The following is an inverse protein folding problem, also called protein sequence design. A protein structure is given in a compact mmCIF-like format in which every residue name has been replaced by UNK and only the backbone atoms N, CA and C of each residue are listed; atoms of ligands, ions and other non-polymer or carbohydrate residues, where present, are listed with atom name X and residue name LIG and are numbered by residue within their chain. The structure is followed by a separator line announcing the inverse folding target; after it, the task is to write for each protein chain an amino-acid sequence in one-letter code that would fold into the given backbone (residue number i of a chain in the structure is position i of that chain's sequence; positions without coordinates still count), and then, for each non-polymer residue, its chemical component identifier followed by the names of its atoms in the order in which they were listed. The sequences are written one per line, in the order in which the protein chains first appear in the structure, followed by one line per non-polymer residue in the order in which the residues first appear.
data_IF_979392710800
#
_entry.id   IF_979392710800
#
_cell.length_a   1.000
_cell.length_b   1.000
_cell.length_c   1.000
_cell.angle_alpha   90.00
_cell.angle_beta   90.00
_cell.angle_gamma   90.00
#
_symmetry.space_group_name_H-M   'P 1'
#
loop_
_entity.id
_entity.type
_entity.pdbx_description
1 polymer ?
#
# COMPACT_ATOMS: atom_id res chain seq x y z
N UNK A 1 -2.62 14.50 8.72
CA UNK A 1 -1.33 14.20 8.10
C UNK A 1 -1.07 13.86 7.33
N UNK A 2 -1.51 12.29 6.88
CA UNK A 2 -1.39 11.84 6.05
C UNK A 2 -1.94 12.04 4.54
N UNK A 3 -3.47 12.93 4.87
CA UNK A 3 -3.56 13.23 3.90
C UNK A 3 -2.83 14.43 3.06
N UNK A 4 -2.64 15.11 3.93
CA UNK A 4 -1.34 16.31 3.60
C UNK A 4 -0.05 15.71 2.50
N UNK A 5 0.30 14.52 2.80
CA UNK A 5 1.43 13.81 2.49
C UNK A 5 0.93 13.06 0.80
N UNK A 6 -0.50 12.70 0.93
CA UNK A 6 -0.90 12.66 -0.36
C UNK A 6 -0.70 13.95 -1.68
N UNK A 7 -1.21 15.05 -0.74
CA UNK A 7 -1.28 15.93 -1.65
C UNK A 7 0.44 16.89 -1.99
N UNK A 8 1.05 16.42 -1.34
CA UNK A 8 2.51 16.97 -1.43
C UNK A 8 3.03 15.96 -2.42
N UNK A 9 2.77 14.52 -2.19
CA UNK A 9 3.25 13.33 -3.07
C UNK A 9 2.99 13.58 -4.37
N UNK A 10 1.44 14.17 -4.38
CA UNK A 10 1.12 14.54 -5.89
C UNK A 10 1.83 15.65 -6.36
N UNK A 11 2.16 16.97 -5.61
CA UNK A 11 2.22 18.18 -5.96
C UNK A 11 4.29 17.73 -6.46
N UNK A 12 4.79 16.52 -5.75
CA UNK A 12 6.19 16.44 -6.38
C UNK A 12 6.22 15.86 -7.56
N UNK A 13 5.03 15.25 -7.71
CA UNK A 13 5.36 14.17 -8.79
C UNK A 13 4.46 14.95 -9.89
N UNK A 14 3.60 16.28 -9.86
CA UNK A 14 3.19 17.24 -10.70
C UNK A 14 4.56 18.16 -11.29
N UNK A 15 5.00 18.90 -10.00
CA UNK A 15 6.11 19.46 -10.09
C UNK A 15 7.42 18.71 -10.67
N UNK A 16 7.47 17.34 -10.86
CA UNK A 16 8.93 16.58 -11.49
C UNK A 16 8.43 16.38 -12.81
N UNK A 17 7.02 15.84 -13.12
CA UNK A 17 6.65 16.01 -14.49
C UNK A 17 6.87 16.75 -15.19
N UNK A 18 6.57 18.35 -14.58
CA UNK A 18 7.06 19.48 -15.64
C UNK A 18 8.67 19.68 -15.52
N UNK A 19 9.11 19.74 -14.48
CA UNK A 19 11.08 19.34 -14.58
C UNK A 19 11.18 18.71 -15.86
N UNK A 20 10.95 17.31 -15.91
CA UNK A 20 11.19 16.32 -16.58
C UNK A 20 10.74 16.68 -18.11
N UNK A 21 9.65 17.41 -18.39
CA UNK A 21 9.18 17.90 -19.67
C UNK A 21 10.19 18.70 -20.08
N UNK A 22 10.37 20.26 -18.99
CA UNK A 22 11.43 20.68 -19.61
C UNK A 22 12.92 20.41 -19.90
N UNK A 23 13.30 19.18 -19.28
CA UNK A 23 14.47 18.68 -19.42
C UNK A 23 14.43 17.84 -20.52
N UNK A 24 13.74 17.29 -20.88
CA UNK A 24 13.35 16.55 -22.50
C UNK A 24 13.55 18.12 -23.28
N UNK A 25 13.02 19.14 -22.87
CA UNK A 25 12.68 20.40 -24.28
C UNK A 25 14.25 20.24 -24.21
N UNK A 26 15.19 20.50 -23.32
CA UNK A 26 16.45 21.18 -23.33
C UNK A 26 17.28 20.19 -23.91
N UNK A 27 17.03 18.99 -24.23
CA UNK A 27 17.74 17.70 -25.14
C UNK A 27 18.65 17.23 -24.22
N UNK A 28 18.21 17.09 -22.66
CA UNK A 28 19.39 16.02 -21.90
C UNK A 28 18.91 14.40 -22.03
N UNK A 29 19.93 14.02 -22.47
CA UNK A 29 19.60 12.43 -22.40
C UNK A 29 18.44 11.75 -21.06
N UNK A 30 17.69 11.31 -21.61
CA UNK A 30 16.89 10.21 -20.98
C UNK A 30 17.58 9.35 -20.51
N UNK A 31 17.82 9.36 -18.86
CA UNK A 31 17.83 8.61 -18.06
C UNK A 31 16.89 7.86 -17.98
N UNK A 32 16.60 6.63 -18.71
CA UNK A 32 15.76 5.49 -18.52
C UNK A 32 15.08 5.46 -20.02
N UNK A 33 16.06 4.24 -21.14
CA UNK A 33 15.46 4.00 -22.09
C UNK A 33 14.26 3.18 -21.81
N UNK A 34 13.48 2.83 -22.79
CA UNK A 34 11.94 2.31 -22.59
C UNK A 34 12.26 0.82 -23.14
N UNK A 35 13.77 0.82 -23.89
CA UNK A 35 14.13 -0.76 -24.28
C UNK A 35 14.57 -1.55 -22.81
N UNK A 36 14.15 -2.94 -22.43
CA UNK A 36 14.75 -4.08 -21.82
C UNK A 36 16.09 -3.90 -21.68
N UNK A 37 16.39 -3.62 -20.40
CA UNK A 37 17.97 -4.40 -20.51
C UNK A 37 18.25 -5.57 -21.31
N UNK A 38 19.24 -6.05 -22.03
CA UNK A 38 19.58 -7.23 -22.74
C UNK A 38 19.82 -8.18 -21.91
N UNK A 39 19.28 -9.37 -22.23
CA UNK A 39 19.83 -10.57 -21.67
C UNK A 39 18.87 -10.97 -20.39
N UNK A 40 17.97 -10.13 -19.76
CA UNK A 40 17.15 -10.42 -18.86
C UNK A 40 15.76 -11.63 -18.78
N UNK A 41 15.56 -11.56 -20.35
CA UNK A 41 14.87 -12.57 -20.92
C UNK A 41 12.95 -12.03 -20.81
N UNK A 42 13.25 -10.67 -21.00
CA UNK A 42 11.93 -9.52 -20.45
C UNK A 42 10.62 -10.53 -21.63
N UNK A 43 9.63 -10.46 -21.02
CA UNK A 43 8.27 -10.52 -22.19
C UNK A 43 7.40 -9.19 -22.30
N UNK A 44 7.22 -8.88 -23.70
CA UNK A 44 6.57 -7.86 -24.31
C UNK A 44 5.73 -7.40 -23.09
N UNK A 45 5.89 -6.24 -23.42
CA UNK A 45 4.81 -5.27 -22.49
C UNK A 45 3.31 -5.85 -22.43
N UNK A 46 3.29 -5.87 -23.49
CA UNK A 46 1.29 -6.50 -23.13
C UNK A 46 1.19 -7.70 -22.61
N UNK A 47 1.63 -8.27 -22.38
CA UNK A 47 1.53 -9.66 -21.40
C UNK A 47 1.22 -9.66 -20.10
N UNK A 48 2.51 -8.33 -19.32
CA UNK A 48 2.09 -8.11 -17.99
C UNK A 48 0.71 -7.11 -17.77
N UNK A 49 0.40 -6.12 -18.66
CA UNK A 49 -0.69 -5.43 -18.60
C UNK A 49 -2.05 -6.04 -19.23
N UNK A 50 -1.67 -7.45 -19.94
CA UNK A 50 -2.47 -8.27 -20.53
C UNK A 50 -3.14 -9.06 -19.09
N UNK A 51 -2.44 -9.39 -18.11
CA UNK A 51 -2.14 -10.10 -17.07
C UNK A 51 -3.03 -9.26 -15.98
N UNK A 52 -2.48 -7.92 -15.78
CA UNK A 52 -3.25 -7.29 -14.77
C UNK A 52 -4.79 -7.06 -15.13
N UNK A 53 -4.87 -6.60 -16.83
CA UNK A 53 -6.32 -5.98 -17.08
C UNK A 53 -6.89 -7.39 -16.66
N UNK A 54 -6.52 -8.75 -17.27
CA UNK A 54 -7.43 -9.82 -16.87
C UNK A 54 -7.89 -10.15 -15.23
N UNK A 55 -6.83 -9.86 -14.50
CA UNK A 55 -6.98 -10.26 -13.26
C UNK A 55 -7.53 -8.82 -12.64
N UNK A 56 -7.57 -7.82 -12.49
CA UNK A 56 -8.14 -6.61 -12.29
C UNK A 56 -9.89 -6.54 -12.69
N UNK A 57 -10.40 -6.94 -14.24
CA UNK A 57 -11.30 -7.65 -14.34
C UNK A 57 -12.12 -8.72 -13.41
N UNK A 58 -11.22 -9.36 -13.25
CA UNK A 58 -11.52 -10.89 -12.70
C UNK A 58 -12.39 -10.90 -11.18
N UNK A 59 -11.72 -9.62 -10.28
CA UNK A 59 -11.66 -9.01 -9.00
C UNK A 59 -13.08 -8.13 -9.31
N UNK A 60 -13.22 -7.40 -10.30
CA UNK A 60 -14.35 -6.43 -10.29
C UNK A 60 -15.42 -7.10 -10.83
N UNK A 61 -15.71 -8.51 -11.05
CA UNK A 61 -16.35 -9.28 -11.68
C UNK A 61 -16.62 -10.15 -10.57
N UNK A 62 -15.84 -10.38 -9.55
CA UNK A 62 -16.08 -10.95 -8.50
C UNK A 62 -16.90 -10.46 -7.53
N UNK A 63 -16.32 -8.69 -7.21
CA UNK A 63 -16.85 -8.21 -6.16
C UNK A 63 -18.51 -7.71 -6.83
N UNK A 64 -18.77 -7.54 -8.07
CA UNK A 64 -19.89 -7.21 -8.73
C UNK A 64 -21.00 -8.69 -8.25
N UNK A 65 -20.35 -9.76 -8.40
CA UNK A 65 -21.14 -11.01 -7.82
C UNK A 65 -21.54 -11.08 -6.30
N UNK A 66 -20.44 -10.65 -5.71
CA UNK A 66 -20.50 -10.78 -4.09
C UNK A 66 -21.68 -9.86 -3.76
N UNK A 67 -21.33 -8.35 -3.86
CA UNK A 67 -22.11 -7.21 -3.89
C UNK A 67 -22.89 -6.36 -4.41
N UNK A 68 -23.86 -7.10 -4.92
CA UNK A 68 -24.14 -6.24 -6.67
C UNK A 68 -25.18 -4.50 -6.41
N UNK A 69 -24.95 -4.54 -5.17
CA UNK A 69 -26.01 -3.28 -5.11
C UNK A 69 -24.81 -1.94 -5.05
N UNK A 70 -23.40 -2.57 -4.27
CA UNK A 70 -22.10 -1.61 -4.36
C UNK A 70 -22.24 -0.77 -5.99
N UNK A 71 -21.84 0.38 -5.75
CA UNK A 71 -21.29 1.43 -7.27
C UNK A 71 -20.23 0.73 -7.91
N UNK A 72 -20.17 0.07 -8.85
CA UNK A 72 -19.19 -0.81 -9.91
C UNK A 72 -18.68 0.19 -10.11
N UNK A 73 -18.74 1.18 -10.62
CA UNK A 73 -17.96 2.41 -11.09
C UNK A 73 -16.81 2.94 -10.11
N UNK A 74 -17.09 2.87 -8.83
CA UNK A 74 -16.01 2.73 -7.90
C UNK A 74 -15.12 1.56 -7.70
N UNK A 75 -15.69 0.79 -7.56
CA UNK A 75 -14.94 -0.67 -7.80
C UNK A 75 -13.87 -0.61 -8.92
N UNK A 76 -14.23 -0.24 -10.30
CA UNK A 76 -13.36 -0.04 -11.30
C UNK A 76 -12.50 1.28 -11.04
N UNK A 77 -12.64 2.57 -10.29
CA UNK A 77 -11.89 3.47 -10.27
C UNK A 77 -10.77 2.85 -9.04
N UNK A 78 -10.68 2.07 -8.74
CA UNK A 78 -9.82 1.15 -7.43
C UNK A 78 -8.87 0.08 -7.98
N UNK A 79 -9.79 -0.72 -9.28
CA UNK A 79 -8.82 -1.38 -9.89
C UNK A 79 -8.00 -0.70 -10.56
N UNK A 80 -8.84 0.11 -11.61
CA UNK A 80 -7.75 1.02 -12.93
C UNK A 80 -7.12 2.28 -12.51
N UNK A 81 -7.62 2.84 -11.61
CA UNK A 81 -7.23 4.27 -11.41
C UNK A 81 -6.03 4.40 -9.98
N UNK A 82 -6.57 3.95 -8.71
CA UNK A 82 -5.90 4.35 -7.86
C UNK A 82 -5.10 3.89 -7.39
N UNK A 83 -5.27 2.00 -7.77
CA UNK A 83 -4.52 1.04 -7.86
C UNK A 83 -2.93 0.76 -8.52
N UNK A 84 -2.72 1.62 -9.79
CA UNK A 84 -2.05 1.80 -10.80
C UNK A 84 -0.82 3.28 -9.68
N UNK A 85 -1.53 3.74 -9.55
CA UNK A 85 -1.35 5.51 -8.89
C UNK A 85 -0.65 4.88 -7.79
N UNK A 86 -1.30 4.37 -7.23
CA UNK A 86 -0.56 3.78 -5.44
C UNK A 86 0.50 2.94 -5.99
N UNK A 87 0.51 2.30 -6.84
CA UNK A 87 2.18 1.34 -6.95
C UNK A 87 2.83 2.13 -7.93
N UNK A 88 2.26 3.15 -8.23
CA UNK A 88 3.77 3.91 -8.87
C UNK A 88 4.11 5.16 -7.81
N UNK A 89 3.80 5.26 -6.93
CA UNK A 89 4.08 6.20 -5.92
C UNK A 89 5.04 5.40 -4.83
N UNK A 90 4.19 4.45 -4.56
CA UNK A 90 5.24 3.14 -4.35
C UNK A 90 6.44 2.94 -4.86
N UNK A 91 6.72 2.78 -5.75
CA UNK A 91 7.94 2.42 -6.41
C UNK A 91 8.97 3.28 -6.42
N UNK A 92 8.39 4.56 -6.54
CA UNK A 92 9.00 5.96 -6.33
C UNK A 92 9.58 6.06 -4.81
N UNK A 93 8.56 5.84 -3.81
CA UNK A 93 9.09 5.66 -2.38
C UNK A 93 10.52 4.67 -1.75
N UNK A 94 9.87 3.79 -2.67
CA UNK A 94 10.83 2.59 -2.21
C UNK A 94 12.41 3.51 -2.91
N UNK A 95 12.26 3.23 -4.31
CA UNK A 95 13.85 4.06 -5.30
C UNK A 95 14.37 4.71 -4.21
N UNK A 96 13.41 6.05 -3.80
CA UNK A 96 14.15 7.38 -3.02
C UNK A 96 14.43 6.87 -1.52
N UNK A 97 13.78 6.42 -1.33
CA UNK A 97 13.46 6.01 0.65
C UNK A 97 14.08 5.30 1.45
N UNK A 98 13.77 3.84 0.15
CA UNK A 98 13.74 2.47 0.74
C UNK A 98 12.91 1.58 1.25
N UNK A 99 11.61 2.80 1.15
CA UNK A 99 10.35 2.63 2.69
C UNK A 99 9.06 3.08 1.42
N UNK A 100 8.22 2.13 1.54
CA UNK A 100 6.47 2.32 1.36
C UNK A 100 5.90 3.31 1.83
N UNK A 101 4.93 4.17 1.04
CA UNK A 101 3.78 5.17 1.36
C UNK A 101 2.80 4.35 1.07
N UNK A 102 1.94 4.20 1.54
CA UNK A 102 0.13 3.67 1.32
C UNK A 102 -0.29 5.24 2.05
N UNK A 103 -1.07 5.41 1.25
CA UNK A 103 -2.32 7.23 1.45
C UNK A 103 -3.46 5.86 2.01
N UNK A 104 -3.33 6.37 3.61
CA UNK A 104 -4.05 5.39 4.52
C UNK A 104 -5.70 6.30 3.79
N UNK A 105 -6.89 5.12 4.76
CA UNK A 105 -8.27 5.57 4.44
C UNK A 105 -8.77 5.86 3.25
N UNK A 106 -8.08 5.55 2.00
CA UNK A 106 -8.60 6.10 0.63
C UNK A 106 -9.74 5.11 0.66
N UNK A 107 -9.49 3.84 1.05
CA UNK A 107 -10.64 2.83 1.00
C UNK A 107 -11.79 2.91 1.70
N UNK A 108 -11.66 3.38 3.20
CA UNK A 108 -12.40 3.36 4.28
C UNK A 108 -13.34 5.09 3.79
N UNK A 109 -12.78 6.17 3.22
CA UNK A 109 -13.30 7.30 2.59
C UNK A 109 -14.12 7.17 1.68
N UNK A 110 -13.36 6.25 0.53
CA UNK A 110 -14.09 5.73 -0.77
C UNK A 110 -15.69 5.28 -0.16
N UNK A 111 -15.41 4.42 0.84
CA UNK A 111 -16.82 3.38 0.80
C UNK A 111 -18.03 4.50 2.10
N UNK A 112 -17.43 5.34 2.61
CA UNK A 112 -18.15 6.12 3.09
C UNK A 112 -19.17 7.48 2.69
N UNK A 113 -18.07 7.78 1.59
CA UNK A 113 -18.72 8.97 0.64
C UNK A 113 -19.61 8.07 -0.57
N UNK A 114 -19.46 6.88 -0.55
CA UNK A 114 -20.31 5.66 -1.28
C UNK A 114 -21.49 6.30 -1.17
N UNK A 115 -21.97 6.59 0.13
CA UNK A 115 -23.48 6.74 0.77
C UNK A 115 -24.31 5.58 1.03
N UNK A 116 -23.25 4.30 0.59
CA UNK A 116 -23.36 2.72 0.37
C UNK A 116 -24.02 2.28 1.85
N UNK A 117 -24.99 1.59 2.06
CA UNK A 117 -25.74 1.55 3.47
C UNK A 117 -25.56 -0.19 3.51
N UNK A 118 -24.60 -0.92 3.98
CA UNK A 118 -24.34 -2.18 3.89
C UNK A 118 -23.05 -2.84 4.65
N UNK A 119 -23.17 -3.68 5.34
CA UNK A 119 -21.82 -3.99 5.52
C UNK A 119 -20.87 -5.06 5.09
N UNK A 120 -21.55 -5.76 4.10
CA UNK A 120 -20.85 -6.64 3.31
C UNK A 120 -19.94 -6.55 2.13
N UNK A 121 -19.87 -4.65 1.90
CA UNK A 121 -18.69 -4.28 1.26
C UNK A 121 -17.27 -4.31 2.03
N UNK A 122 -17.61 -4.26 3.34
CA UNK A 122 -16.31 -4.47 3.42
C UNK A 122 -15.70 -5.53 3.75
N UNK A 123 -16.11 -6.72 3.29
CA UNK A 123 -15.99 -8.86 3.45
C UNK A 123 -15.33 -8.42 1.90
N UNK A 124 -15.67 -7.84 0.93
CA UNK A 124 -15.73 -7.98 -0.67
C UNK A 124 -14.18 -7.96 -0.66
N UNK A 125 -13.56 -8.62 -2.06
CA UNK A 125 -12.35 -8.37 -2.24
C UNK A 125 -12.47 -7.60 -3.23
N UNK A 126 -12.26 -6.28 -2.54
CA UNK A 126 -12.08 -5.02 -3.61
C UNK A 126 -10.15 -5.53 -4.07
N UNK A 127 -9.89 -4.96 -5.57
CA UNK A 127 -8.75 -4.58 -5.64
C UNK A 127 -7.80 -3.78 -5.48
N UNK A 128 -7.28 -3.70 -4.79
CA UNK A 128 -6.70 -2.62 -3.76
C UNK A 128 -4.47 -3.30 -4.07
N UNK A 129 -4.73 -3.15 -5.48
CA UNK A 129 -3.31 -3.83 -5.87
C UNK A 129 -1.85 -2.80 -5.45
N UNK A 130 -1.03 -3.20 -4.97
CA UNK A 130 0.07 -2.55 -4.63
C UNK A 130 1.65 -3.27 -5.38
N UNK A 131 1.92 -2.63 -6.58
CA UNK A 131 2.77 -3.51 -6.53
C UNK A 131 4.50 -3.02 -7.09
N UNK A 132 4.07 -1.55 -5.95
CA UNK A 132 5.28 -0.92 -5.71
C UNK A 132 6.92 -1.97 -5.40
N UNK A 133 7.03 -2.65 -4.73
CA UNK A 133 7.64 -3.56 -4.20
C UNK A 133 8.62 -4.43 -5.62
N UNK A 134 7.02 -5.09 -6.61
CA UNK A 134 7.64 -5.44 -7.69
C UNK A 134 8.70 -4.81 -8.43
N UNK A 135 8.64 -3.60 -8.55
CA UNK A 135 9.41 -2.80 -9.43
C UNK A 135 10.45 -2.68 -9.01
N UNK A 136 10.83 -2.96 -7.56
CA UNK A 136 12.07 -3.01 -6.91
C UNK A 136 12.64 -4.11 -6.97
N UNK A 137 12.32 -5.55 -7.27
CA UNK A 137 12.38 -6.78 -7.20
C UNK A 137 12.76 -6.85 -8.74
N UNK A 138 12.21 -6.30 -9.74
CA UNK A 138 13.13 -6.44 -11.29
C UNK A 138 14.18 -5.64 -11.20
N UNK A 139 14.54 -4.67 -10.46
CA UNK A 139 15.96 -3.97 -9.77
C UNK A 139 16.80 -4.73 -9.75
N UNK A 140 16.66 -5.86 -8.55
CA UNK A 140 17.33 -6.73 -8.15
C UNK A 140 17.65 -7.88 -8.91
N UNK A 141 16.62 -8.30 -9.79
CA UNK A 141 17.24 -9.28 -10.79
C UNK A 141 17.92 -8.79 -12.21
N UNK A 142 17.98 -7.21 -12.08
CA UNK A 142 18.62 -7.22 -13.56
C UNK A 142 20.39 -6.88 -12.41
N UNK A 143 20.53 -6.55 -11.44
CA UNK A 143 21.26 -6.46 -10.91
C UNK A 143 22.28 -7.95 -10.25
N UNK A 144 21.90 -8.59 -10.16
CA UNK A 144 22.02 -9.88 -9.72
C UNK A 144 21.91 -11.05 -11.44
N UNK A 145 21.64 -10.55 -12.35
CA UNK A 145 22.14 -11.31 -13.60
C UNK A 145 20.83 -12.08 -13.49
N UNK A 146 20.18 -12.14 -12.98
CA UNK A 146 18.85 -13.63 -13.28
C UNK A 146 17.98 -13.54 -13.71
N UNK A 147 17.66 -14.23 -14.81
CA UNK A 147 16.58 -14.38 -15.44
C UNK A 147 14.98 -14.37 -14.76
N UNK A 148 13.95 -13.57 -15.41
CA UNK A 148 12.72 -13.49 -14.70
C UNK A 148 12.45 -14.86 -14.90
N UNK A 149 12.10 -15.65 -15.96
CA UNK A 149 12.02 -16.88 -16.58
C UNK A 149 12.18 -17.80 -15.24
N UNK A 150 13.34 -17.27 -14.31
CA UNK A 150 13.50 -18.11 -13.43
C UNK A 150 13.09 -18.03 -12.35
N UNK A 151 12.44 -17.01 -12.04
CA UNK A 151 11.60 -16.17 -11.08
C UNK A 151 10.55 -16.79 -11.26
N UNK A 152 9.60 -17.03 -12.24
CA UNK A 152 8.40 -17.44 -12.52
C UNK A 152 9.03 -18.77 -12.24
N UNK A 153 9.58 -19.97 -12.52
CA UNK A 153 9.75 -21.06 -12.59
C UNK A 153 9.76 -21.80 -10.63
N UNK A 154 10.66 -20.73 -10.13
CA UNK A 154 10.71 -20.67 -8.44
C UNK A 154 9.33 -20.51 -7.61
N UNK A 155 8.44 -19.57 -8.49
CA UNK A 155 7.40 -19.29 -7.72
C UNK A 155 6.23 -20.19 -8.47
N UNK A 156 6.54 -21.41 -9.38
CA UNK A 156 5.38 -22.06 -9.32
C UNK A 156 5.78 -23.55 -9.01
N UNK A 157 7.60 -23.46 -8.30
CA UNK A 157 7.58 -24.61 -7.81
C UNK A 157 7.02 -23.72 -5.96
N UNK A 158 7.34 -22.88 -5.75
CA UNK A 158 7.40 -22.69 -4.23
C UNK A 158 5.99 -22.94 -4.35
N UNK A 159 5.05 -22.50 -5.16
CA UNK A 159 3.35 -22.11 -4.52
C UNK A 159 2.93 -23.22 -3.75
N UNK A 160 3.12 -24.71 -4.37
CA UNK A 160 2.64 -26.03 -3.79
C UNK A 160 3.52 -26.63 -2.85
N UNK A 161 4.59 -26.44 -2.47
CA UNK A 161 5.36 -26.50 -1.47
C UNK A 161 4.96 -25.88 -0.14
N UNK A 162 5.28 -24.13 -0.27
CA UNK A 162 4.47 -23.82 0.84
C UNK A 162 2.77 -23.72 0.86
N UNK A 163 2.03 -24.05 0.18
CA UNK A 163 1.17 -24.54 0.18
C UNK A 163 0.81 -25.52 1.23
N UNK A 164 1.00 -26.91 0.95
CA UNK A 164 1.12 -27.73 1.51
C UNK A 164 1.59 -27.83 3.23
N UNK A 165 2.81 -26.91 2.91
CA UNK A 165 3.96 -26.79 3.95
C UNK A 165 2.43 -25.91 5.33
N UNK A 166 2.47 -25.06 4.97
CA UNK A 166 1.55 -24.07 5.02
C UNK A 166 0.19 -24.48 5.91
N UNK A 167 -0.55 -25.15 5.33
CA UNK A 167 -1.29 -26.57 5.98
C UNK A 167 -1.13 -27.39 7.15
N UNK A 168 0.03 -28.34 6.55
CA UNK A 168 0.61 -28.82 7.73
C UNK A 168 0.84 -27.79 9.14
N UNK A 169 1.71 -27.19 8.99
CA UNK A 169 2.15 -26.10 10.44
C UNK A 169 0.53 -25.23 10.29
N UNK A 170 -0.46 -24.84 10.11
CA UNK A 170 -1.55 -24.43 10.30
C UNK A 170 -2.10 -25.68 11.28
N UNK A 171 -2.21 -27.05 10.57
CA UNK A 171 -3.07 -28.05 11.34
C UNK A 171 -2.12 -28.75 13.07
N UNK A 172 -0.59 -28.23 12.61
CA UNK A 172 0.10 -28.16 13.90
C UNK A 172 -0.32 -27.78 15.35
N UNK A 173 -0.07 -26.64 14.59
CA UNK A 173 -0.62 -25.06 15.58
C UNK A 173 -1.93 -25.42 16.54
N UNK A 174 -2.73 -25.62 15.59
CA UNK A 174 -4.19 -25.86 16.20
C UNK A 174 -4.25 -27.24 16.70
N UNK A 175 -3.68 -28.22 16.63
CA UNK A 175 -3.36 -29.61 17.76
C UNK A 175 -2.89 -29.43 18.51
N UNK A 176 -1.57 -28.45 19.07
CA UNK A 176 -0.75 -28.00 20.26
C UNK A 176 -1.89 -26.98 21.40
N UNK A 177 -3.10 -26.55 20.78
CA UNK A 177 -3.81 -25.60 21.87
C UNK A 177 -4.80 -24.97 21.14
N UNK A 178 -6.20 -25.10 21.13
CA UNK A 178 -7.27 -24.40 20.96
C UNK A 178 -6.73 -22.65 20.57
N UNK A 179 -7.09 -22.42 19.66
CA UNK A 179 -7.32 -20.91 19.51
C UNK A 179 -8.41 -19.72 19.80
N UNK A 180 -8.23 -18.87 20.36
CA UNK A 180 -7.51 -18.21 21.46
C UNK A 180 -7.17 -18.85 22.61
N UNK A 181 -6.15 -18.92 22.60
CA UNK A 181 -6.00 -19.84 24.42
C UNK A 181 -4.67 -18.78 25.26
N UNK A 182 -4.52 -18.67 26.52
CA UNK A 182 -3.25 -18.31 27.07
C UNK A 182 -2.11 -18.95 26.57
N UNK A 183 -1.72 -20.04 25.83
CA UNK A 183 -0.37 -20.16 25.09
C UNK A 183 -0.07 -19.66 24.00
N UNK A 184 -1.11 -18.83 23.51
CA UNK A 184 -1.13 -17.75 22.05
C UNK A 184 -1.85 -16.36 22.57
N UNK A 185 -0.76 -16.18 23.66
CA UNK A 185 -1.37 -14.44 24.13
C UNK A 185 -1.37 -13.25 23.37
N UNK A 186 -0.56 -13.18 22.12
CA UNK A 186 -0.88 -12.55 20.73
C UNK A 186 -2.22 -12.71 19.78
N UNK A 187 -2.86 -14.02 20.09
CA UNK A 187 -3.85 -13.94 19.55
C UNK A 187 -5.50 -13.58 20.35
N UNK A 188 -4.85 -13.91 21.39
CA UNK A 188 -6.07 -13.86 22.40
C UNK A 188 -6.29 -12.45 22.88
N UNK A 189 -5.18 -11.69 22.53
CA UNK A 189 -5.88 -9.71 22.70
C UNK A 189 -5.50 -9.20 21.91
N UNK A 190 -5.01 -9.55 20.78
CA UNK A 190 -4.68 -8.82 19.33
C UNK A 190 -6.31 -9.08 18.29
N UNK A 191 -6.76 -10.04 18.89
CA UNK A 191 -7.44 -10.05 17.57
C UNK A 191 -8.90 -10.23 18.12
N UNK A 192 -9.50 -9.89 19.23
CA UNK A 192 -10.08 -8.65 20.00
C UNK A 192 -10.01 -7.45 19.52
N UNK A 193 -8.63 -7.09 19.84
CA UNK A 193 -8.97 -5.65 19.67
C UNK A 193 -9.10 -5.23 17.97
N UNK A 194 -8.26 -6.14 17.34
CA UNK A 194 -8.57 -5.73 16.04
C UNK A 194 -10.16 -6.44 15.12
N UNK A 195 -11.29 -7.03 16.06
CA UNK A 195 -12.00 -7.42 15.48
C UNK A 195 -13.32 -6.04 16.22
N UNK A 196 -12.87 -5.02 17.65
CA UNK A 196 -13.38 -4.18 17.33
C UNK A 196 -13.20 -3.27 16.56
N UNK A 197 -11.86 -2.94 16.59
CA UNK A 197 -11.15 -1.61 15.40
C UNK A 197 -11.77 -1.92 14.08
N UNK A 198 -12.48 -2.88 13.59
CA UNK A 198 -12.93 -3.54 11.84
C UNK A 198 -14.23 -3.23 12.82
N UNK A 199 -15.30 -3.35 13.40
CA UNK A 199 -16.31 -3.16 13.93
C UNK A 199 -16.53 -2.03 13.72
N UNK A 200 -15.44 -0.88 14.31
CA UNK A 200 -16.24 0.82 14.36
C UNK A 200 -16.14 1.20 12.54
N UNK A 201 -15.78 0.43 12.22
CA UNK A 201 -16.03 0.87 10.35
C UNK A 201 -16.58 0.70 9.92
N UNK A 202 -17.16 -0.97 10.35
CA UNK A 202 -18.68 -1.86 9.60
C UNK A 202 -19.65 -0.43 10.34
N UNK A 203 -19.73 -0.03 11.58
CA UNK A 203 -20.47 0.76 12.10
C UNK A 203 -20.88 2.24 11.00
N UNK A 204 -19.60 2.55 10.44
CA UNK A 204 -20.05 3.55 9.26
C UNK A 204 -20.88 3.57 8.20
N UNK A 205 -21.21 2.02 7.73
CA UNK A 205 -22.45 2.32 6.64
C UNK A 205 -23.44 1.70 7.14
N UNK A 206 -23.72 1.11 8.61
CA UNK A 206 -24.62 0.19 8.73
C UNK A 206 -25.56 1.28 9.32
N UNK A 207 -25.76 2.64 10.05
CA UNK A 207 -26.51 3.45 10.82
C UNK A 207 -25.52 4.61 11.19
N UNK A 208 -25.60 5.45 9.68
CA UNK A 208 -24.32 6.62 10.05
C UNK A 208 -24.62 7.87 11.10
N UNK A 209 -26.30 7.69 11.66
CA UNK A 209 -26.49 8.56 12.51
C UNK A 209 -26.24 8.22 14.42
N UNK A 210 -26.24 6.92 14.41
CA UNK A 210 -25.24 5.79 15.47
C UNK A 210 -24.58 5.36 15.32
N UNK A 211 -23.33 5.95 14.18
CA UNK A 211 -22.29 4.92 14.32
C UNK A 211 -20.95 5.97 15.01
N UNK A 212 -20.66 5.12 16.08
CA UNK A 212 -19.38 5.53 17.13
C UNK A 212 -18.65 5.95 16.26
N UNK A 213 -18.44 5.69 14.68
CA UNK A 213 -17.54 5.86 13.91
C UNK A 213 -17.53 7.82 14.02
N UNK A 214 -18.88 8.20 13.24
CA UNK A 214 -18.97 9.65 13.28
C UNK A 214 -18.76 10.60 14.98
N UNK A 215 -19.04 10.09 15.99
CA UNK A 215 -18.87 10.43 17.08
C UNK A 215 -17.29 10.25 17.60
N UNK A 216 -17.07 9.54 17.07
CA UNK A 216 -15.13 9.61 17.36
C UNK A 216 -14.73 10.53 16.11
N UNK A 217 -15.28 10.73 15.24
CA UNK A 217 -14.77 11.44 13.76
C UNK A 217 -14.71 12.92 14.30
N UNK A 218 -13.64 14.06 14.66
CA UNK A 218 -13.02 15.26 15.07
C UNK A 218 -12.79 15.67 13.72
N UNK A 219 -13.12 16.80 12.65
CA UNK A 219 -12.86 17.05 11.85
C UNK A 219 -11.84 18.13 12.13
N UNK A 220 -11.76 19.09 13.73
CA UNK A 220 -10.76 19.82 13.99
C UNK A 220 -9.68 18.91 14.10
N UNK A 221 -8.87 17.29 14.46
CA UNK A 221 -8.18 16.88 14.80
C UNK A 221 -7.87 16.24 13.25
N UNK A 222 -8.44 16.35 12.69
CA UNK A 222 -8.13 15.84 10.96
C UNK A 222 -7.47 17.14 9.85
N UNK A 223 -8.01 18.17 10.47
CA UNK A 223 -7.40 19.51 9.94
C UNK A 223 -6.17 20.52 10.44
N UNK A 224 -6.36 20.08 11.92
CA UNK A 224 -5.01 20.32 12.45
C UNK A 224 -3.99 19.47 11.81
N UNK A 225 -4.07 17.97 12.18
CA UNK A 225 -2.73 17.31 11.57
C UNK A 225 -2.98 17.54 9.94
N UNK A 226 -3.63 17.44 9.19
CA UNK A 226 -3.29 18.25 7.73
C UNK A 226 -2.41 19.25 7.60
N UNK A 227 -2.55 20.76 8.76
CA UNK A 227 -2.15 21.58 8.53
C UNK A 227 -0.50 21.63 9.01
N UNK A 228 -0.93 20.99 10.39
CA UNK A 228 1.00 20.24 11.00
C UNK A 228 1.80 20.00 9.69
N UNK A 229 1.57 19.11 8.77
CA UNK A 229 2.14 18.12 7.94
C UNK A 229 2.70 19.12 6.78
N UNK A 230 1.50 20.68 6.15
CA UNK A 230 2.06 21.54 5.42
C UNK A 230 2.98 22.18 6.09
N UNK A 231 2.52 22.66 7.18
CA UNK A 231 3.67 23.58 8.22
C UNK A 231 4.99 23.29 8.01
N UNK A 232 5.08 22.18 8.42
CA UNK A 232 6.17 20.86 8.95
C UNK A 232 7.39 21.01 7.22
N UNK A 233 6.03 20.48 6.13
CA UNK A 233 6.47 20.66 4.79
C UNK A 233 7.30 21.79 4.25
N UNK A 234 6.86 23.23 4.69
CA UNK A 234 6.95 24.58 4.64
C UNK A 234 8.20 24.71 5.39
N UNK A 235 8.26 24.26 5.97
CA UNK A 235 9.47 24.92 6.87
C UNK A 235 10.48 23.56 6.72
N UNK A 236 10.35 22.67 6.62
CA UNK A 236 12.06 21.89 5.94
C UNK A 236 12.06 22.42 4.70
N UNK A 237 10.96 22.74 3.88
CA UNK A 237 11.40 23.25 2.37
C UNK A 237 11.98 24.80 2.33
N UNK A 238 11.85 25.64 3.37
CA UNK A 238 12.40 27.28 3.15
C UNK A 238 14.06 26.92 3.78
N UNK A 239 14.29 25.89 4.80
CA UNK A 239 15.61 25.39 5.36
C UNK A 239 16.23 24.50 4.33
N UNK A 240 15.82 24.12 3.19
CA UNK A 240 16.37 23.02 2.17
C UNK A 240 16.86 21.51 3.32
N UNK A 241 16.33 21.12 4.05
CA UNK A 241 16.06 20.12 4.63
C UNK A 241 15.16 19.31 4.36
N UNK A 242 16.05 17.71 4.65
CA UNK A 242 15.25 16.52 4.24
C UNK A 242 13.71 16.27 4.49
N UNK A 243 13.20 16.59 3.42
CA UNK A 243 11.55 16.54 3.32
C UNK A 243 11.25 15.11 3.76
N UNK A 244 12.31 14.22 3.47
CA UNK A 244 11.58 13.07 3.86
C UNK A 244 11.46 13.26 5.71
N UNK A 245 11.79 13.64 6.27
CA UNK A 245 11.38 13.57 7.65
C UNK A 245 9.68 13.89 8.18
N UNK A 246 8.76 14.33 6.97
CA UNK A 246 7.35 14.44 6.64
C UNK A 246 7.35 13.27 6.86
N UNK A 247 7.67 12.10 5.61
CA UNK A 247 7.20 10.97 5.77
C UNK A 247 7.74 10.17 7.11
N UNK A 248 8.53 10.00 7.33
CA UNK A 248 8.76 9.77 8.78
C UNK A 248 8.08 9.71 9.91
N UNK A 249 7.52 11.52 10.23
CA UNK A 249 6.80 11.34 11.23
C UNK A 249 5.08 11.17 10.81
N UNK A 250 4.78 10.24 9.86
CA UNK A 250 3.60 9.91 8.82
C UNK A 250 3.35 8.51 9.58
N UNK A 251 4.22 8.04 9.12
CA UNK A 251 4.52 6.85 9.77
C UNK A 251 4.76 6.23 11.22
N UNK A 252 5.53 7.21 11.89
CA UNK A 252 5.70 7.13 13.68
C UNK A 252 4.22 7.53 14.38
N UNK A 253 3.36 8.48 13.76
CA UNK A 253 2.07 8.52 14.13
C UNK A 253 1.00 7.72 13.84
N UNK A 254 1.47 6.80 12.63
CA UNK A 254 -0.15 6.41 11.86
C UNK A 254 0.11 4.61 12.24
N UNK A 255 0.84 4.08 13.33
CA UNK A 255 0.50 2.64 13.30
C UNK A 255 2.01 2.17 13.55
N UNK A 256 2.47 2.64 13.87
CA UNK A 256 4.07 1.47 14.30
C UNK A 256 3.90 1.65 15.79
N UNK A 257 3.83 0.32 17.04
CA UNK A 257 3.93 0.07 17.76
C UNK A 257 5.25 0.60 18.43
N UNK A 258 5.28 1.26 19.22
CA UNK A 258 6.53 1.55 19.90
C UNK A 258 8.36 0.84 19.82
N UNK A 259 7.79 -0.54 20.09
CA UNK A 259 9.30 -1.30 19.93
C UNK A 259 9.45 -1.81 18.80
N UNK A 260 8.90 -1.72 17.32
CA UNK A 260 9.50 -1.55 16.57
C UNK A 260 10.44 -0.30 15.79
N UNK A 261 10.20 1.58 16.59
CA UNK A 261 11.01 1.76 16.31
C UNK A 261 12.67 1.68 16.36
N UNK A 262 12.67 1.27 17.77
CA UNK A 262 13.82 1.13 18.45
C UNK A 262 15.29 0.24 17.84
N UNK A 263 14.66 -0.95 16.67
CA UNK A 263 14.94 -1.95 16.09
C UNK A 263 15.99 -1.06 14.79
N UNK A 264 14.33 -0.52 14.39
CA UNK A 264 14.90 0.06 12.87
C UNK A 264 15.53 1.13 12.86
N UNK A 265 15.78 2.25 14.29
CA UNK A 265 16.51 3.21 14.02
C UNK A 265 18.07 2.61 14.50
N UNK A 266 18.30 1.65 15.18
CA UNK A 266 19.19 0.88 15.34
C UNK A 266 20.05 0.44 14.26
N UNK A 267 19.06 -0.15 13.29
CA UNK A 267 19.91 -0.71 12.08
C UNK A 267 19.66 -0.03 11.04
N UNK A 268 19.22 1.18 10.99
CA UNK A 268 19.54 2.76 10.19
C UNK A 268 20.89 2.93 10.67
N UNK A 269 20.88 3.29 12.22
CA UNK A 269 22.36 4.16 12.06
C UNK A 269 23.81 2.88 12.27
N UNK A 270 23.57 1.98 12.21
CA UNK A 270 24.83 0.69 12.16
C UNK A 270 25.09 0.79 10.59
N UNK A 271 24.26 0.77 9.32
CA UNK A 271 24.25 0.98 7.98
C UNK A 271 24.72 2.08 7.39
N UNK A 272 25.09 3.57 8.61
CA UNK A 272 26.26 4.44 8.50
C UNK A 272 27.24 4.11 8.35
N UNK A 273 27.94 3.22 9.55
CA UNK A 273 29.32 2.57 9.42
C UNK A 273 29.17 1.56 8.89
N UNK A 274 28.76 0.70 8.15
CA UNK A 274 28.76 -0.86 7.57
C UNK A 274 27.97 -0.70 6.35
#
# INVERSE_FOLDING_TARGET
VSLAVAVLGGYEIARQMRYNRAARQRGEEERGSWQAPRGRGDFPLWIPIGVYVAGAVGYVLLCWWLVPAFPILIIIGFAFLISPIESYVNARMIGLTGQFLGIPMVWEGAVILSGYKGVDIWFAPVPRFNMGFAAQQFRVLELTGNKIISVVKAELLMLPIATIMSLLFWQLIWRLAPIPSPAYPYAQKMWHLQALQRGLWFTATLNPEQSVFYQAWNKWYALGGFGAAIVLYAILSSFRLPILLVYGVVRGVGGILPHYVIPQMMGALISQFY
#
